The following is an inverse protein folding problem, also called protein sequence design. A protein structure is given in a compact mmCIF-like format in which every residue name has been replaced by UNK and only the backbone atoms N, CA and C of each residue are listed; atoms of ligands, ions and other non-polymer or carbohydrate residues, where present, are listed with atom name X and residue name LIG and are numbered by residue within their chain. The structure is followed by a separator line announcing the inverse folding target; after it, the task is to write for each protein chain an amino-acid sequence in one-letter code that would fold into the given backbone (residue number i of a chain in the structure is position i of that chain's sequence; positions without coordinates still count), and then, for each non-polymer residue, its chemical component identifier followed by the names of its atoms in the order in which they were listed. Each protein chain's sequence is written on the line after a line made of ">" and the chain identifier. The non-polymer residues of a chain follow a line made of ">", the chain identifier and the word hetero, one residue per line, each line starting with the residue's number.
data_IF_241418213673
#
_entry.id   IF_241418213673
#
_cell.length_a   1.000
_cell.length_b   1.000
_cell.length_c   1.000
_cell.angle_alpha   90.00
_cell.angle_beta   90.00
_cell.angle_gamma   90.00
#
_symmetry.space_group_name_H-M   'P 1'
#
loop_
_entity.id
_entity.type
_entity.pdbx_description
1 polymer ?
#
# COMPACT_ATOMS: atom_id res chain seq x y z
N UNK A 1 -6.13 9.46 6.03
CA UNK A 1 -4.82 10.53 5.64
C UNK A 1 -5.67 12.20 5.41
N UNK A 2 -5.17 13.01 6.07
CA UNK A 2 -5.24 14.52 4.99
C UNK A 2 -5.20 14.51 3.85
N UNK A 3 -5.93 15.25 2.98
CA UNK A 3 -5.55 15.55 1.06
C UNK A 3 -4.72 15.99 0.72
N UNK A 4 -3.95 17.27 2.15
CA UNK A 4 -3.30 18.05 2.26
C UNK A 4 -1.34 18.00 2.57
N UNK A 5 -1.65 16.34 3.22
CA UNK A 5 -0.31 16.10 3.67
C UNK A 5 0.85 15.57 2.50
N UNK A 6 2.22 15.67 2.88
CA UNK A 6 3.17 15.62 2.44
C UNK A 6 3.85 14.80 3.00
N UNK A 7 3.89 14.69 4.20
CA UNK A 7 4.86 13.94 5.34
C UNK A 7 4.38 12.63 5.70
N UNK A 8 5.54 11.55 5.56
CA UNK A 8 4.66 10.13 6.23
C UNK A 8 3.31 10.05 7.31
N UNK A 9 2.81 9.16 7.56
CA UNK A 9 1.26 9.27 8.12
C UNK A 9 1.85 7.93 9.14
N UNK A 10 2.20 8.36 10.34
CA UNK A 10 2.16 7.64 11.94
C UNK A 10 0.89 7.35 12.19
N UNK A 11 0.75 6.15 13.04
CA UNK A 11 0.03 5.86 13.64
C UNK A 11 -0.94 6.49 14.84
N UNK A 12 -0.36 7.43 14.96
CA UNK A 12 -0.79 8.66 15.90
C UNK A 12 -1.91 9.53 15.10
N UNK A 13 -1.83 9.54 14.08
CA UNK A 13 -2.99 10.30 13.14
C UNK A 13 -4.12 9.77 13.21
N UNK A 14 -5.22 10.74 13.53
CA UNK A 14 -6.67 10.30 13.97
C UNK A 14 -6.73 9.74 12.72
N UNK A 15 -7.49 8.73 12.64
CA UNK A 15 -8.73 8.17 10.99
C UNK A 15 -9.88 8.99 10.57
N UNK A 16 -9.86 9.43 9.34
CA UNK A 16 -11.23 9.79 8.80
C UNK A 16 -11.81 9.03 8.00
N UNK A 17 -12.15 7.77 8.02
CA UNK A 17 -12.29 6.95 6.46
C UNK A 17 -13.46 8.16 5.66
N UNK A 18 -13.35 8.30 4.64
CA UNK A 18 -14.24 8.61 3.49
C UNK A 18 -14.95 7.69 2.59
N UNK A 19 -14.58 6.43 3.00
CA UNK A 19 -15.41 5.22 2.36
C UNK A 19 -15.96 4.40 3.17
N UNK A 20 -17.26 3.21 2.83
CA UNK A 20 -17.18 2.11 3.85
C UNK A 20 -16.42 1.29 4.26
N UNK A 21 -15.30 0.81 2.86
CA UNK A 21 -14.43 -0.04 3.26
C UNK A 21 -13.49 0.56 4.21
N UNK A 22 -12.71 1.83 3.78
CA UNK A 22 -12.10 2.34 5.50
C UNK A 22 -13.10 2.57 6.41
N UNK A 23 -13.95 2.93 6.68
CA UNK A 23 -15.07 2.43 8.19
C UNK A 23 -14.80 1.45 8.61
N UNK A 24 -15.68 0.72 7.62
CA UNK A 24 -15.43 -1.31 8.23
C UNK A 24 -13.92 -1.46 8.65
N UNK A 25 -13.06 -1.13 8.18
CA UNK A 25 -11.51 -1.42 8.81
C UNK A 25 -11.43 -0.75 9.78
N UNK A 26 -11.68 0.66 10.16
CA UNK A 26 -11.81 1.08 11.26
C UNK A 26 -12.30 0.58 12.57
N UNK A 27 -13.52 0.08 11.62
CA UNK A 27 -14.67 -0.22 13.02
C UNK A 27 -14.40 -1.77 13.49
N UNK A 28 -13.10 -2.82 12.79
CA UNK A 28 -12.72 -3.82 13.09
C UNK A 28 -11.66 -3.57 13.72
N UNK A 29 -10.59 -2.44 13.95
CA UNK A 29 -9.49 -2.03 14.33
C UNK A 29 -10.13 -1.58 15.63
N UNK A 30 -11.01 -1.05 16.48
CA UNK A 30 -12.05 -0.92 17.39
C UNK A 30 -11.87 -1.83 18.09
N UNK A 31 -12.54 -2.74 17.58
CA UNK A 31 -12.86 -4.46 17.98
C UNK A 31 -11.76 -4.82 18.81
N UNK A 32 -10.33 -4.68 18.10
CA UNK A 32 -9.35 -5.42 18.37
C UNK A 32 -8.80 -4.61 19.26
N UNK A 33 -9.09 -3.55 19.65
CA UNK A 33 -8.68 -2.42 20.72
C UNK A 33 -9.27 -2.69 21.70
N UNK A 34 -10.79 -3.11 21.70
CA UNK A 34 -10.97 -3.48 23.10
C UNK A 34 -10.88 -4.78 23.23
N UNK A 35 -10.61 -6.07 22.81
CA UNK A 35 -10.25 -6.78 23.26
C UNK A 35 -8.99 -6.79 23.76
N UNK A 36 -8.03 -6.19 23.04
CA UNK A 36 -6.30 -5.78 23.46
C UNK A 36 -6.41 -4.94 25.18
N UNK A 37 -7.39 -4.21 25.40
CA UNK A 37 -7.72 -3.80 26.32
C UNK A 37 -8.39 -4.58 27.75
N UNK A 38 -8.16 -5.81 27.56
CA UNK A 38 -9.03 -6.75 28.80
C UNK A 38 -7.40 -7.18 28.97
N UNK A 39 -7.48 -7.71 30.27
CA UNK A 39 -6.12 -8.36 30.71
C UNK A 39 -6.13 -9.55 30.18
N UNK A 40 -4.20 -9.81 30.11
CA UNK A 40 -3.64 -11.20 29.61
C UNK A 40 -3.97 -11.21 28.09
N UNK A 41 -4.99 -10.03 27.53
CA UNK A 41 -4.86 -10.65 26.02
C UNK A 41 -3.40 -9.51 25.57
N UNK A 42 -3.15 -10.14 24.10
CA UNK A 42 -1.90 -9.53 23.52
C UNK A 42 -2.26 -9.45 21.96
N UNK A 43 -1.68 -8.61 21.45
CA UNK A 43 -1.75 -8.55 19.86
C UNK A 43 -1.50 -6.81 19.61
N UNK A 44 -1.80 -7.07 17.89
CA UNK A 44 -1.36 -5.66 17.33
C UNK A 44 -2.27 -5.49 15.55
N UNK A 45 -2.48 -4.47 15.54
CA UNK A 45 -3.20 -4.54 14.12
C UNK A 45 -1.93 -3.89 13.58
N UNK A 46 -1.98 -4.68 12.13
CA UNK A 46 -1.10 -4.60 11.42
C UNK A 46 -1.71 -3.14 10.16
N UNK A 47 -1.29 -2.23 10.29
CA UNK A 47 -2.31 -1.55 8.61
C UNK A 47 -1.26 -1.40 7.42
N UNK A 48 -1.18 -2.28 6.90
CA UNK A 48 -0.70 -2.14 5.58
C UNK A 48 -1.25 -1.02 4.44
N UNK A 49 -0.76 -0.22 3.79
CA UNK A 49 -0.16 0.30 3.16
C UNK A 49 -0.29 -0.17 1.11
N UNK A 50 -0.48 0.05 0.47
CA UNK A 50 -0.59 -0.50 -1.49
C UNK A 50 0.23 -1.74 -1.18
N UNK A 51 -0.76 -2.93 -1.20
CA UNK A 51 0.16 -4.33 -1.59
C UNK A 51 0.56 -4.39 -3.08
N UNK A 52 1.77 -5.18 -3.52
CA UNK A 52 2.28 -5.33 -4.44
C UNK A 52 2.99 -7.20 -4.74
N UNK A 53 3.08 -7.29 -5.55
CA UNK A 53 4.12 -8.28 -5.57
C UNK A 53 3.49 -9.47 -5.30
N UNK A 54 4.40 -10.89 -5.87
CA UNK A 54 4.00 -12.31 -5.73
C UNK A 54 4.92 -13.00 -5.13
N UNK A 55 4.65 -14.02 -4.20
CA UNK A 55 5.63 -15.62 -3.97
C UNK A 55 5.46 -16.13 -4.84
N UNK A 56 4.80 -16.71 -5.53
CA UNK A 56 4.50 -17.76 -6.57
C UNK A 56 3.69 -16.95 -7.64
N UNK A 57 3.83 -17.64 -9.37
CA UNK A 57 2.71 -17.24 -9.56
C UNK A 57 1.14 -17.53 -9.70
N UNK A 58 0.86 -18.32 -8.78
CA UNK A 58 -0.04 -19.09 -8.36
C UNK A 58 -1.05 -18.09 -7.54
N UNK A 59 -0.30 -17.27 -6.66
CA UNK A 59 -0.45 -16.07 -6.06
C UNK A 59 -0.81 -14.69 -6.74
N UNK A 60 -0.93 -14.83 -7.79
CA UNK A 60 -1.06 -13.27 -7.85
C UNK A 60 -1.96 -12.46 -7.92
N UNK A 61 -2.05 -11.52 -7.60
CA UNK A 61 -3.63 -10.89 -7.80
C UNK A 61 -4.25 -10.43 -8.79
N UNK A 62 -5.71 -11.21 -9.07
CA UNK A 62 -5.71 -10.50 -10.32
C UNK A 62 -6.88 -9.72 -9.90
N UNK A 63 -7.41 -9.34 -9.09
CA UNK A 63 -8.75 -8.43 -8.48
C UNK A 63 -8.37 -6.75 -9.82
N UNK A 64 -10.01 -6.63 -9.52
CA UNK A 64 -9.92 -5.08 -10.29
C UNK A 64 -10.16 -3.84 -9.83
N UNK A 65 -9.23 -4.49 -8.70
CA UNK A 65 -9.57 -2.83 -7.51
C UNK A 65 -8.16 -2.29 -6.92
N UNK A 66 -6.53 -3.20 -7.49
CA UNK A 66 -5.53 -2.96 -7.26
C UNK A 66 -5.06 -2.29 -8.94
N UNK A 67 -3.94 -0.81 -8.20
CA UNK A 67 -3.46 -0.49 -9.69
C UNK A 67 -2.98 -1.12 -10.54
N UNK A 68 -1.71 -2.45 -9.95
CA UNK A 68 -1.04 -3.33 -10.71
C UNK A 68 -1.83 -4.17 -11.39
N UNK A 69 -2.40 -4.80 -11.02
CA UNK A 69 -3.40 -5.70 -11.73
C UNK A 69 -4.53 -5.09 -13.09
N UNK A 70 -5.17 -4.15 -12.61
CA UNK A 70 -5.70 -3.15 -13.43
C UNK A 70 -4.56 -3.02 -14.50
N UNK A 71 -3.54 -2.60 -14.77
CA UNK A 71 -2.73 -1.62 -15.47
C UNK A 71 -2.20 -3.24 -16.25
N UNK A 72 -2.11 -4.26 -15.55
CA UNK A 72 -1.72 -5.97 -16.53
C UNK A 72 -2.81 -6.44 -17.12
N UNK A 73 -4.44 -6.33 -16.80
CA UNK A 73 -5.41 -6.42 -16.87
C UNK A 73 -5.73 -5.76 -18.22
N UNK A 74 -5.38 -4.15 -18.85
CA UNK A 74 -5.86 -3.51 -19.48
C UNK A 74 -4.34 -3.62 -20.89
N UNK A 75 -3.43 -4.04 -20.44
CA UNK A 75 -2.09 -4.48 -21.37
C UNK A 75 -2.44 -5.78 -21.71
N UNK A 76 -3.28 -6.50 -21.28
CA UNK A 76 -3.36 -7.97 -21.90
C UNK A 76 -4.45 -8.23 -22.83
N UNK A 77 -5.31 -7.13 -22.60
CA UNK A 77 -6.29 -6.61 -23.61
C UNK A 77 -5.94 -6.19 -24.69
N UNK A 78 -4.68 -5.46 -24.83
CA UNK A 78 -4.31 -4.35 -26.16
C UNK A 78 -4.43 -2.66 -25.16
N UNK A 79 -5.32 -2.87 -23.97
CA UNK A 79 -5.99 -1.17 -24.15
C UNK A 79 -4.89 -0.50 -23.07
N UNK A 80 -4.99 0.61 -23.36
CA UNK A 80 -4.41 1.55 -22.92
C UNK A 80 -4.65 1.53 -21.28
N UNK A 81 -3.52 1.87 -20.43
CA UNK A 81 -3.48 2.16 -19.21
C UNK A 81 -3.74 3.85 -19.01
N UNK A 82 -4.84 3.85 -17.26
CA UNK A 82 -5.24 5.35 -17.49
C UNK A 82 -4.73 5.85 -15.77
N UNK A 83 -4.25 6.83 -16.18
CA UNK A 83 -3.79 7.97 -15.24
C UNK A 83 -5.36 8.50 -14.52
N UNK A 84 -5.31 8.87 -13.32
CA UNK A 84 -6.48 9.72 -13.03
C UNK A 84 -6.42 10.79 -12.26
N UNK A 85 -5.77 11.85 -12.75
CA UNK A 85 -5.78 13.09 -11.63
C UNK A 85 -4.10 13.34 -11.99
N UNK A 86 -3.88 14.48 -13.03
CA UNK A 86 -2.29 14.98 -13.27
C UNK A 86 -1.77 16.28 -12.85
N UNK A 87 -2.53 16.52 -12.10
CA UNK A 87 -3.02 17.94 -11.29
C UNK A 87 -2.74 18.21 -9.95
N UNK A 88 -2.79 16.83 -8.89
CA UNK A 88 -1.89 16.77 -7.77
C UNK A 88 -0.80 17.70 -7.20
N UNK A 89 -0.69 17.99 -6.16
CA UNK A 89 0.55 19.04 -5.13
C UNK A 89 1.21 17.39 -5.55
N UNK A 90 1.85 17.06 -6.10
CA UNK A 90 3.46 16.22 -6.44
C UNK A 90 3.72 16.29 -7.53
N UNK A 91 4.94 15.45 -7.26
CA UNK A 91 6.37 15.86 -8.19
C UNK A 91 5.96 15.74 -9.56
N UNK A 92 5.36 15.05 -9.82
CA UNK A 92 4.97 14.03 -11.78
C UNK A 92 3.34 14.48 -11.76
N UNK A 93 2.54 15.27 -10.65
CA UNK A 93 1.06 15.76 -10.59
C UNK A 93 0.20 14.11 -10.23
N UNK A 94 0.92 13.19 -10.54
CA UNK A 94 -0.17 12.20 -10.14
C UNK A 94 0.02 11.36 -8.71
N UNK A 95 -1.11 10.92 -8.05
CA UNK A 95 -1.19 10.18 -6.89
C UNK A 95 0.24 9.41 -6.31
N UNK A 96 0.65 9.69 -4.79
CA UNK A 96 2.12 8.40 -4.60
C UNK A 96 1.16 8.29 -3.40
N UNK A 97 1.45 6.85 -3.36
CA UNK A 97 1.32 5.36 -2.70
C UNK A 97 2.40 5.34 -2.24
N UNK A 98 2.61 4.46 -0.98
CA UNK A 98 3.83 3.76 -0.41
C UNK A 98 3.17 2.06 -1.24
N UNK A 99 3.95 1.53 -1.39
CA UNK A 99 3.82 -0.33 -2.07
C UNK A 99 4.68 -0.78 -1.33
N UNK A 100 4.20 -1.56 -0.79
CA UNK A 100 5.36 -3.22 -0.07
C UNK A 100 4.43 -3.88 -0.56
N UNK A 101 5.96 -5.13 -0.75
CA UNK A 101 5.70 -6.29 -1.28
C UNK A 101 4.86 -7.36 -0.58
N UNK A 102 3.93 -8.16 -0.41
CA UNK A 102 3.29 -9.23 -0.07
C UNK A 102 4.15 -10.05 0.56
N UNK A 103 5.25 -10.57 0.33
CA UNK A 103 6.31 -11.20 0.88
C UNK A 103 6.49 -10.35 2.12
N UNK A 104 6.80 -9.31 1.77
CA UNK A 104 7.46 -8.32 3.29
C UNK A 104 6.41 -8.27 4.27
N UNK A 105 4.71 -8.18 3.92
CA UNK A 105 3.51 -8.62 4.82
C UNK A 105 3.64 -9.72 5.54
N UNK A 106 4.05 -10.81 4.83
CA UNK A 106 4.25 -11.85 5.07
C UNK A 106 5.14 -11.67 6.49
N UNK A 107 6.11 -11.51 6.16
CA UNK A 107 7.16 -11.62 7.17
C UNK A 107 6.91 -10.67 8.25
N UNK A 108 5.87 -9.59 8.34
CA UNK A 108 5.48 -8.83 9.14
C UNK A 108 4.65 -9.43 10.44
N UNK A 109 4.08 -9.97 9.75
CA UNK A 109 3.00 -11.32 10.65
C UNK A 109 3.85 -11.87 11.49
N UNK A 110 4.86 -12.39 10.90
CA UNK A 110 5.59 -13.35 11.42
C UNK A 110 6.58 -13.52 12.74
N UNK A 111 7.19 -11.69 12.20
CA UNK A 111 7.63 -10.91 13.04
C UNK A 111 7.05 -9.97 13.87
N UNK A 112 5.44 -9.62 14.45
CA UNK A 112 4.61 -9.73 15.15
C UNK A 112 4.52 -10.64 15.86
N UNK A 113 3.88 -12.09 15.50
CA UNK A 113 4.07 -13.55 15.75
C UNK A 113 4.63 -13.67 17.04
N UNK A 114 5.79 -13.48 16.46
CA UNK A 114 7.32 -13.72 17.13
C UNK A 114 8.05 -12.70 18.43
N UNK A 115 7.21 -11.86 18.23
CA UNK A 115 7.29 -10.61 19.11
C UNK A 115 7.61 -11.02 21.14
N UNK A 116 8.39 -10.80 21.91
CA UNK A 116 8.74 -11.67 23.20
C UNK A 116 8.38 -10.39 24.06
N UNK A 117 7.95 -9.14 23.44
CA UNK A 117 7.00 -8.30 24.45
C UNK A 117 5.86 -7.86 23.78
N UNK A 118 4.94 -7.55 24.62
CA UNK A 118 3.86 -6.21 24.01
C UNK A 118 3.95 -5.65 22.83
N UNK A 119 3.19 -5.86 21.81
CA UNK A 119 3.49 -5.06 20.70
C UNK A 119 2.72 -3.73 21.08
N UNK A 120 2.83 -2.23 20.54
CA UNK A 120 1.71 -1.34 20.21
C UNK A 120 0.21 -1.90 19.69
N UNK A 121 -0.70 -1.55 19.88
CA UNK A 121 -2.08 -2.16 19.67
C UNK A 121 -2.60 -1.75 17.86
N UNK A 122 -1.18 -1.15 17.42
CA UNK A 122 -1.49 -0.60 15.80
C UNK A 122 -0.07 -0.42 15.29
N UNK A 123 0.46 -0.76 14.32
CA UNK A 123 1.47 -0.38 13.71
C UNK A 123 1.35 -0.76 12.07
N UNK A 124 1.86 0.36 11.86
CA UNK A 124 2.14 0.46 10.09
C UNK A 124 3.03 -0.31 9.57
N UNK A 125 2.72 -1.19 8.27
CA UNK A 125 3.28 -1.75 7.35
C UNK A 125 3.59 -1.13 6.10
N UNK A 126 4.93 -0.73 5.74
CA UNK A 126 5.09 0.19 4.45
C UNK A 126 6.27 -0.04 4.02
N UNK A 127 6.70 0.64 2.69
CA UNK A 127 8.42 1.07 2.38
C UNK A 127 8.80 2.02 3.50
N UNK A 128 7.75 2.74 3.78
CA UNK A 128 8.16 4.57 4.57
C UNK A 128 8.92 5.11 2.82
N UNK A 129 8.41 4.33 1.42
CA UNK A 129 8.92 5.17 0.23
C UNK A 129 7.52 5.63 -0.66
N UNK A 130 7.24 6.56 -1.09
CA UNK A 130 5.82 7.02 -2.06
C UNK A 130 6.52 6.77 -3.23
N UNK A 131 5.56 6.14 -4.10
CA UNK A 131 5.72 5.94 -5.47
C UNK A 131 4.72 6.40 -6.35
N UNK A 132 4.73 7.63 -7.31
CA UNK A 132 3.73 7.92 -7.89
C UNK A 132 2.95 6.76 -8.97
N UNK A 133 1.85 7.12 -9.11
CA UNK A 133 1.00 6.39 -10.24
C UNK A 133 1.85 5.99 -10.98
N UNK A 134 2.18 7.57 -11.93
CA UNK A 134 2.97 7.26 -13.06
C UNK A 134 4.45 6.02 -12.99
N UNK A 135 4.91 6.30 -12.11
CA UNK A 135 5.60 5.69 -12.01
C UNK A 135 5.62 4.20 -11.72
N UNK A 136 4.89 3.62 -11.49
CA UNK A 136 4.14 2.42 -11.34
C UNK A 136 3.43 1.91 -12.64
N UNK A 137 3.00 2.67 -13.46
CA UNK A 137 2.23 2.39 -14.92
C UNK A 137 3.70 2.42 -15.67
N UNK A 138 4.53 2.81 -15.37
CA UNK A 138 6.14 2.85 -16.21
C UNK A 138 6.77 2.04 -15.73
N UNK A 139 6.80 1.28 -14.43
CA UNK A 139 7.58 -0.32 -14.23
C UNK A 139 7.05 -1.22 -15.03
N UNK A 140 5.64 -1.37 -14.75
CA UNK A 140 4.84 -2.37 -14.75
C UNK A 140 5.20 -2.21 -16.83
N UNK A 141 5.08 -1.51 -17.55
CA UNK A 141 5.63 -0.75 -19.20
C UNK A 141 5.94 -1.76 -19.67
N UNK A 142 7.71 -1.64 -18.45
CA UNK A 142 8.93 -1.73 -18.48
C UNK A 142 8.89 -3.09 -18.46
N UNK A 143 8.93 -3.85 -17.60
CA UNK A 143 8.76 -5.22 -17.21
C UNK A 143 8.12 -6.06 -17.98
N UNK A 144 7.03 -5.58 -18.87
CA UNK A 144 6.12 -6.15 -19.64
C UNK A 144 6.55 -5.94 -21.18
N UNK A 145 7.75 -5.23 -21.63
CA UNK A 145 8.24 -5.22 -23.15
C UNK A 145 7.39 -4.07 -23.72
N UNK A 146 6.65 -3.06 -22.85
CA UNK A 146 5.87 -2.32 -23.37
C UNK A 146 6.16 -0.74 -23.48
N UNK A 147 6.64 -0.09 -23.15
CA UNK A 147 7.02 1.19 -23.08
C UNK A 147 6.91 1.96 -23.70
N UNK A 148 6.79 1.35 -25.27
CA UNK A 148 5.61 2.72 -26.04
C UNK A 148 4.54 2.68 -26.21
N UNK A 149 3.58 2.22 -25.34
CA UNK A 149 2.09 1.92 -24.90
C UNK A 149 2.09 3.67 -24.51
N UNK A 150 0.76 3.89 -25.70
CA UNK A 150 0.26 5.27 -24.83
C UNK A 150 -0.62 5.14 -23.63
N UNK A 151 -0.33 5.98 -22.94
CA UNK A 151 -0.75 6.17 -21.48
C UNK A 151 -1.88 7.29 -21.16
N UNK A 152 -3.51 6.43 -20.98
CA UNK A 152 -4.59 7.58 -20.87
C UNK A 152 -4.68 8.25 -19.85
N UNK A 153 -4.71 10.20 -19.47
CA UNK A 153 -5.21 11.16 -18.68
C UNK A 153 -6.46 11.33 -18.41
N UNK A 154 -6.63 11.32 -17.20
CA UNK A 154 -8.42 10.98 -17.18
C UNK A 154 -8.59 12.54 -15.58
N UNK A 155 -9.64 12.69 -15.62
CA UNK A 155 -9.70 13.99 -14.24
C UNK A 155 -9.48 12.70 -13.18
N UNK A 156 -9.40 13.17 -12.19
CA UNK A 156 -9.44 12.92 -10.87
C UNK A 156 -10.97 12.11 -10.31
N UNK A 157 -10.08 11.05 -9.78
CA UNK A 157 -11.27 10.22 -8.97
C UNK A 157 -11.54 11.39 -7.48
N UNK A 158 -12.52 11.39 -7.41
CA UNK A 158 -13.54 11.99 -6.12
C UNK A 158 -12.58 11.22 -4.95
N UNK A 159 -12.31 11.87 -4.06
CA UNK A 159 -11.59 11.48 -2.65
C UNK A 159 -10.17 11.35 -2.87
N UNK A 160 -9.75 11.08 -3.88
CA UNK A 160 -8.26 10.53 -4.12
C UNK A 160 -7.50 11.35 -3.18
N UNK A 161 -6.38 11.09 -2.19
CA UNK A 161 -5.41 11.83 -2.02
C UNK A 161 -4.17 11.95 -2.33
N UNK A 162 -3.63 13.01 -2.32
CA UNK A 162 -2.78 13.62 -3.36
C UNK A 162 -1.17 12.52 -2.66
N UNK A 163 -1.38 12.74 -1.55
CA UNK A 163 0.10 11.67 -0.65
C UNK A 163 -0.74 10.92 0.36
N UNK A 164 -0.12 9.40 0.53
CA UNK A 164 -0.12 8.60 1.35
C UNK A 164 0.95 7.53 1.44
N UNK A 165 1.63 7.59 2.45
CA UNK A 165 2.93 7.06 2.68
C UNK A 165 3.05 7.15 3.97
N UNK A 166 3.63 5.64 4.60
CA UNK A 166 3.55 5.13 5.47
C UNK A 166 5.01 6.12 6.45
N UNK A 167 4.60 6.09 8.02
CA UNK A 167 6.00 6.14 9.11
C UNK A 167 6.05 4.24 9.02
N UNK A 168 7.31 4.40 9.14
CA UNK A 168 7.79 2.69 9.49
C UNK A 168 8.42 2.30 10.64
N UNK A 169 8.88 3.54 11.44
CA UNK A 169 9.80 3.73 12.19
C UNK A 169 9.38 2.65 13.67
N UNK A 170 8.19 3.03 13.75
CA UNK A 170 7.35 2.06 14.60
C UNK A 170 7.31 0.61 14.32
N UNK A 171 7.49 0.23 13.18
CA UNK A 171 7.61 -1.32 13.32
C UNK A 171 9.21 -2.08 13.07
N UNK A 172 9.85 -0.88 12.91
CA UNK A 172 11.16 -1.17 12.83
C UNK A 172 11.46 -1.12 14.45
N UNK A 173 11.22 -0.34 15.32
CA UNK A 173 11.77 0.00 16.74
C UNK A 173 11.20 -1.85 17.39
N UNK A 174 9.65 -1.53 17.30
CA UNK A 174 9.17 -2.44 18.04
C UNK A 174 8.89 -3.93 17.69
N UNK A 175 9.26 -4.22 16.16
CA UNK A 175 9.45 -5.28 15.53
C UNK A 175 10.30 -5.95 15.19
N UNK A 176 11.71 -4.95 15.17
CA UNK A 176 12.79 -4.95 14.59
C UNK A 176 12.26 -5.42 12.59
N UNK A 177 11.36 -4.88 12.55
CA UNK A 177 10.78 -5.15 10.78
C UNK A 177 11.51 -3.87 9.86
N UNK A 178 12.05 -4.01 8.80
CA UNK A 178 11.31 -3.16 8.09
C UNK A 178 11.26 -3.79 6.16
N UNK A 179 10.60 -3.53 5.15
CA UNK A 179 10.69 -3.80 3.96
C UNK A 179 11.73 -4.33 3.56
N UNK A 180 12.42 -4.71 2.90
CA UNK A 180 13.19 -6.08 1.99
C UNK A 180 13.15 -5.83 0.22
N UNK A 181 12.16 -5.94 0.07
CA UNK A 181 12.33 -5.87 -1.54
C UNK A 181 11.87 -4.39 -2.08
N UNK A 182 12.44 -4.30 -2.79
CA UNK A 182 12.40 -2.84 -3.72
C UNK A 182 11.10 -3.14 -4.94
N UNK A 183 10.53 -1.63 -5.27
CA UNK A 183 9.53 -2.05 -5.95
C UNK A 183 9.55 -2.65 -7.37
N UNK A 184 10.80 -2.25 -8.28
CA UNK A 184 10.92 -3.31 -9.25
C UNK A 184 11.15 -4.59 -8.71
N UNK A 185 11.73 -5.14 -7.89
CA UNK A 185 11.66 -6.59 -7.49
C UNK A 185 10.43 -7.01 -7.48
N UNK A 186 9.47 -6.14 -6.74
CA UNK A 186 7.84 -7.01 -6.29
C UNK A 186 7.14 -6.75 -8.22
N UNK A 187 7.17 -5.93 -8.60
CA UNK A 187 6.81 -5.65 -10.25
C UNK A 187 7.34 -6.65 -10.95
N UNK A 188 8.54 -7.11 -11.02
CA UNK A 188 9.23 -8.87 -11.76
C UNK A 188 9.21 -9.43 -10.95
N UNK A 189 8.32 -9.92 -9.55
CA UNK A 189 8.00 -11.12 -9.17
C UNK A 189 6.77 -11.25 -10.17
N UNK A 190 5.73 -10.33 -10.70
CA UNK A 190 4.82 -11.22 -11.51
C UNK A 190 4.68 -11.69 -12.74
N UNK A 191 5.85 -11.90 -12.80
CA UNK A 191 6.11 -12.30 -14.42
C UNK A 191 7.14 -13.55 -14.16
#
# INVERSE_FOLDING_TARGET
>A
GSPNQTNPIGEEFTPNPISPYGASKLAAESEVKDFLSKPGNHGTCLRFFNVVGTASPELIDNSSENLVPIVLGKLNKGEAPVIFGIDYPTTDGTCVRDYVDVRDIAAAHLAAANATKALPGIINIGTGRGASVREIINLVLKATNKSDTEVIEAPRRAGDPAFLCADVDLAAREMGFRSKYSLEESIRSLF
#
